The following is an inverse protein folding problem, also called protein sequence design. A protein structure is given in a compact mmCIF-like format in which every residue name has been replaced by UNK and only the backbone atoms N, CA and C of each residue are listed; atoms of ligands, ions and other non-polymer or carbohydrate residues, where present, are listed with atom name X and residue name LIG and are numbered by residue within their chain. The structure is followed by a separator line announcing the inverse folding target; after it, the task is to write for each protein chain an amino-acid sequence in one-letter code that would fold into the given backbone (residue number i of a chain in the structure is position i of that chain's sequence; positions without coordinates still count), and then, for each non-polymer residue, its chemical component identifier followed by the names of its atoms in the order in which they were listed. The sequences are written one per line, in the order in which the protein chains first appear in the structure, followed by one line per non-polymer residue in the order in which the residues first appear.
data_IF_643337956544
#
_entry.id   IF_643337956544
#
_cell.length_a   1.000
_cell.length_b   1.000
_cell.length_c   1.000
_cell.angle_alpha   90.00
_cell.angle_beta   90.00
_cell.angle_gamma   90.00
#
_symmetry.space_group_name_H-M   'P 1'
#
loop_
_entity.id
_entity.type
_entity.pdbx_description
1 polymer ?
#
# COMPACT_ATOMS: atom_id res chain seq x y z
N UNK A 1 18.71 -20.77 -14.39
CA UNK A 1 19.62 -21.63 -13.80
C UNK A 1 19.33 -23.02 -13.42
N UNK A 2 17.57 -23.42 -13.98
CA UNK A 2 17.15 -24.64 -13.67
C UNK A 2 17.51 -25.97 -14.80
N UNK A 3 18.35 -24.85 -15.71
CA UNK A 3 18.68 -26.24 -16.87
C UNK A 3 20.35 -26.72 -16.20
N UNK A 4 21.01 -26.09 -15.40
CA UNK A 4 21.93 -26.71 -14.99
C UNK A 4 21.86 -27.90 -14.13
N UNK A 5 21.04 -28.19 -13.67
CA UNK A 5 20.76 -29.49 -12.57
C UNK A 5 20.27 -30.57 -13.68
N UNK A 6 19.37 -29.85 -14.36
CA UNK A 6 19.01 -31.54 -15.09
C UNK A 6 19.42 -32.34 -15.46
N UNK A 7 20.67 -31.46 -16.20
CA UNK A 7 22.04 -32.19 -16.86
C UNK A 7 22.95 -33.30 -15.85
N UNK A 8 22.97 -32.39 -14.90
CA UNK A 8 23.49 -33.41 -13.88
C UNK A 8 23.25 -34.05 -12.77
N UNK A 9 21.77 -34.50 -12.44
CA UNK A 9 20.69 -35.14 -12.22
C UNK A 9 21.19 -36.78 -12.41
N UNK A 10 21.72 -36.80 -13.68
CA UNK A 10 21.73 -38.43 -14.97
C UNK A 10 23.08 -39.09 -14.55
N UNK A 11 23.52 -38.42 -13.66
CA UNK A 11 24.96 -39.39 -13.05
C UNK A 11 25.46 -39.14 -11.52
N UNK A 12 24.30 -39.13 -10.61
CA UNK A 12 24.19 -38.88 -9.45
C UNK A 12 23.98 -40.25 -9.05
N UNK A 13 24.44 -40.83 -7.55
CA UNK A 13 24.06 -42.17 -7.34
C UNK A 13 22.90 -42.35 -6.75
N UNK A 14 21.88 -43.28 -6.90
CA UNK A 14 20.48 -43.25 -7.01
C UNK A 14 20.09 -42.64 -5.54
N UNK A 15 20.41 -42.73 -4.62
CA UNK A 15 20.26 -42.42 -3.49
C UNK A 15 20.01 -40.99 -2.97
N UNK A 16 21.01 -40.30 -3.82
CA UNK A 16 21.09 -38.79 -3.73
C UNK A 16 20.08 -38.29 -4.09
N UNK A 17 19.67 -38.86 -5.96
CA UNK A 17 18.42 -38.68 -6.56
C UNK A 17 17.16 -38.91 -5.44
N UNK A 18 17.28 -39.99 -5.01
CA UNK A 18 15.98 -39.96 -3.83
C UNK A 18 16.23 -39.17 -2.72
N UNK A 19 16.83 -38.74 -2.31
CA UNK A 19 17.16 -37.74 -1.27
C UNK A 19 16.56 -36.18 -2.23
N UNK A 20 17.06 -35.89 -2.81
CA UNK A 20 16.31 -34.56 -3.59
C UNK A 20 15.48 -34.35 -3.78
N UNK A 21 14.86 -35.76 -4.62
CA UNK A 21 13.46 -35.64 -4.48
C UNK A 21 12.21 -35.48 -3.51
N UNK A 22 13.09 -36.12 -2.46
CA UNK A 22 12.49 -36.24 -0.60
C UNK A 22 12.51 -34.20 -0.54
N UNK A 23 13.63 -34.04 -0.61
CA UNK A 23 14.03 -32.42 -0.30
C UNK A 23 12.80 -31.52 -1.39
N UNK A 24 12.81 -31.78 -2.19
CA UNK A 24 11.91 -31.01 -3.08
C UNK A 24 10.47 -30.92 -2.68
N UNK A 25 10.15 -32.33 -2.48
CA UNK A 25 8.81 -32.71 -2.25
C UNK A 25 8.28 -32.09 -0.98
N UNK A 26 9.21 -32.17 0.53
CA UNK A 26 8.59 -31.87 1.46
C UNK A 26 9.48 -31.05 2.32
N UNK A 27 11.03 -30.54 1.83
CA UNK A 27 11.40 -29.49 2.24
C UNK A 27 11.43 -28.01 1.75
N UNK A 28 11.98 -28.23 0.32
CA UNK A 28 11.73 -26.89 -0.64
C UNK A 28 10.71 -26.10 -0.82
N UNK A 29 10.67 -24.85 -1.13
CA UNK A 29 9.96 -23.67 -1.63
C UNK A 29 9.56 -24.65 -3.51
N UNK A 30 8.27 -24.40 -3.55
CA UNK A 30 7.57 -25.08 -4.86
C UNK A 30 8.16 -24.66 -6.26
N UNK A 31 8.83 -23.44 -6.12
CA UNK A 31 8.94 -22.91 -7.47
C UNK A 31 10.68 -23.46 -7.82
N UNK A 32 11.05 -23.85 -7.12
CA UNK A 32 12.45 -24.37 -7.40
C UNK A 32 13.71 -23.74 -7.03
N UNK A 33 13.29 -22.81 -5.80
CA UNK A 33 14.37 -22.26 -4.81
C UNK A 33 14.59 -22.94 -3.68
N UNK A 34 16.07 -23.10 -3.51
CA UNK A 34 16.77 -23.93 -2.41
C UNK A 34 16.33 -22.98 -1.00
N UNK A 35 15.17 -22.45 -0.87
CA UNK A 35 14.75 -22.01 0.13
C UNK A 35 13.72 -22.70 0.98
N UNK A 36 13.64 -23.20 2.22
CA UNK A 36 12.62 -24.28 2.76
C UNK A 36 11.40 -23.38 2.72
N UNK A 37 10.51 -24.58 2.71
CA UNK A 37 9.10 -24.22 2.12
C UNK A 37 8.77 -23.39 3.54
N UNK A 38 8.94 -23.29 4.47
CA UNK A 38 8.40 -22.58 5.79
C UNK A 38 8.83 -20.46 5.13
N UNK A 39 10.14 -20.88 4.88
CA UNK A 39 10.68 -19.17 4.77
C UNK A 39 10.18 -18.73 3.47
N UNK A 40 9.55 -19.41 2.39
CA UNK A 40 9.26 -19.42 1.34
C UNK A 40 7.48 -18.73 1.33
N UNK A 41 6.71 -19.30 2.53
CA UNK A 41 5.80 -19.21 2.46
C UNK A 41 5.28 -17.67 3.52
N UNK A 42 6.50 -17.59 4.70
CA UNK A 42 6.65 -16.17 5.62
C UNK A 42 6.45 -15.29 4.70
N UNK A 43 7.57 -15.27 3.84
CA UNK A 43 8.10 -14.13 2.75
C UNK A 43 6.77 -13.77 1.71
N UNK A 44 5.93 -14.84 1.30
CA UNK A 44 5.18 -14.77 0.56
C UNK A 44 4.04 -13.57 1.08
N UNK A 45 3.87 -14.69 2.72
CA UNK A 45 2.89 -13.57 3.54
C UNK A 45 3.20 -11.93 3.95
N UNK A 46 4.42 -12.02 3.98
CA UNK A 46 5.39 -10.69 4.66
C UNK A 46 4.96 -10.09 3.25
N UNK A 47 5.30 -9.85 2.31
CA UNK A 47 5.83 -9.20 0.71
C UNK A 47 3.60 -8.70 0.70
N UNK A 48 2.90 -9.62 1.35
CA UNK A 48 1.57 -9.06 0.69
C UNK A 48 1.35 -7.94 2.16
N UNK A 49 1.46 -8.76 3.26
CA UNK A 49 1.09 -7.17 4.24
C UNK A 49 2.01 -6.23 3.84
N UNK A 50 3.09 -6.42 3.62
CA UNK A 50 4.20 -4.76 3.10
C UNK A 50 3.32 -3.65 2.18
N UNK A 51 2.76 -5.11 0.75
CA UNK A 51 1.93 -4.09 -0.14
C UNK A 51 0.63 -3.41 0.30
N UNK A 52 -0.29 -4.24 1.01
CA UNK A 52 -1.59 -3.83 1.49
C UNK A 52 -1.19 -2.82 2.43
N UNK A 53 0.16 -2.52 3.16
CA UNK A 53 0.24 -1.43 4.55
C UNK A 53 0.38 -0.09 3.49
N UNK A 54 1.95 -0.20 2.19
CA UNK A 54 1.94 0.56 1.25
C UNK A 54 0.47 1.17 0.90
N UNK A 55 -0.33 -0.09 0.01
CA UNK A 55 -1.59 0.34 -0.49
C UNK A 55 -2.25 2.08 0.70
N UNK A 56 -2.49 1.50 1.81
CA UNK A 56 -3.18 2.39 3.02
C UNK A 56 -2.68 3.57 3.11
N UNK A 57 -1.36 3.49 3.00
CA UNK A 57 -0.57 4.78 2.96
C UNK A 57 -0.41 5.41 1.94
N UNK A 58 -0.45 4.75 0.42
CA UNK A 58 -0.55 5.82 -0.26
C UNK A 58 -2.00 6.63 -0.26
N UNK A 59 -3.30 5.81 0.32
CA UNK A 59 -4.34 6.33 0.05
C UNK A 59 -4.82 7.78 0.95
N UNK A 60 -4.05 6.81 1.97
CA UNK A 60 -4.07 7.94 3.48
C UNK A 60 -3.16 9.71 3.02
N UNK A 61 -2.07 9.77 2.01
CA UNK A 61 -1.58 10.11 1.20
C UNK A 61 -2.44 11.36 0.75
N UNK A 62 -3.46 10.54 -0.28
CA UNK A 62 -4.16 11.22 -1.23
C UNK A 62 -5.43 12.26 -0.61
N UNK A 63 -5.80 11.29 0.38
CA UNK A 63 -7.18 12.29 1.28
C UNK A 63 -6.64 13.29 1.84
N UNK A 64 -5.22 13.37 2.91
CA UNK A 64 -4.21 14.41 3.13
C UNK A 64 -3.89 15.50 1.80
N UNK A 65 -3.82 15.35 0.48
CA UNK A 65 -3.39 16.19 -0.32
C UNK A 65 -4.57 16.89 -0.89
N UNK A 66 -5.95 15.80 -1.01
CA UNK A 66 -6.96 16.83 -1.01
C UNK A 66 -7.68 17.73 -0.20
N UNK A 67 -7.26 17.34 1.12
CA UNK A 67 -7.47 18.34 2.45
C UNK A 67 -7.22 19.74 2.35
N UNK A 68 -5.57 19.45 1.87
CA UNK A 68 -4.66 21.17 1.58
C UNK A 68 -5.29 21.90 0.52
N UNK A 69 -5.37 20.72 -0.56
CA UNK A 69 -6.38 21.52 -1.49
C UNK A 69 -7.41 22.68 -1.07
N UNK A 70 -8.42 21.71 -0.44
CA UNK A 70 -9.70 22.24 -0.36
C UNK A 70 -9.58 23.65 1.20
N UNK A 71 -8.13 23.74 1.49
CA UNK A 71 -8.12 24.55 2.53
C UNK A 71 -7.61 25.80 1.80
N UNK A 72 -6.86 25.27 1.26
CA UNK A 72 -6.07 26.18 -0.23
C UNK A 72 -6.76 27.29 -1.23
N UNK A 73 -8.10 26.41 -1.73
CA UNK A 73 -9.34 26.75 -2.22
C UNK A 73 -9.98 27.67 -1.42
N UNK A 74 -10.35 27.36 -0.13
CA UNK A 74 -11.31 27.76 0.73
C UNK A 74 -10.64 29.12 1.01
N UNK A 75 -8.85 29.72 1.39
CA UNK A 75 -8.97 30.53 1.42
C UNK A 75 -8.47 31.68 0.44
N UNK A 76 -7.98 30.96 -1.02
CA UNK A 76 -8.32 31.52 -2.22
C UNK A 76 -9.83 32.37 -2.06
N UNK A 77 -10.69 31.34 -2.10
CA UNK A 77 -12.36 31.77 -1.98
C UNK A 77 -12.44 33.29 -1.10
N UNK A 78 -11.70 33.50 -0.09
CA UNK A 78 -11.75 34.15 0.92
C UNK A 78 -11.44 35.43 0.74
N UNK A 79 -9.78 35.08 0.22
CA UNK A 79 -9.02 36.44 -0.59
C UNK A 79 -9.70 37.16 -1.68
N UNK A 80 -10.55 36.24 -2.77
CA UNK A 80 -11.03 36.69 -3.73
C UNK A 80 -11.90 38.07 -3.43
N UNK A 81 -12.98 37.00 -2.54
CA UNK A 81 -14.22 37.86 -1.86
C UNK A 81 -13.92 39.09 -1.35
N UNK A 82 -12.51 39.01 -0.34
CA UNK A 82 -11.87 40.23 -0.08
C UNK A 82 -11.56 41.06 -0.80
N UNK A 83 -10.76 40.93 -2.08
CA UNK A 83 -10.07 41.43 -2.64
C UNK A 83 -11.03 42.35 -3.99
N UNK A 84 -12.11 41.68 -4.09
CA UNK A 84 -13.65 42.40 -4.48
C UNK A 84 -14.54 43.19 -4.04
N UNK A 85 -14.25 43.37 -2.77
CA UNK A 85 -15.04 44.43 -1.93
C UNK A 85 -14.45 45.25 -1.24
N UNK A 86 -13.94 46.03 -1.18
CA UNK A 86 -13.69 47.04 -1.18
C UNK A 86 -14.84 48.47 -1.11
N UNK A 87 -15.76 48.02 -0.41
CA UNK A 87 -16.88 48.91 0.23
C UNK A 87 -17.92 48.07 1.66
N UNK A 88 -17.87 47.84 2.77
CA UNK A 88 -18.60 47.89 3.73
C UNK A 88 -19.00 46.28 4.03
N UNK A 89 -17.85 45.73 4.48
CA UNK A 89 -18.04 44.32 5.17
C UNK A 89 -18.35 44.42 6.31
N UNK A 90 -18.83 45.41 7.29
CA UNK A 90 -19.22 45.95 8.23
C UNK A 90 -20.80 45.65 8.25
N UNK A 91 -21.37 45.38 7.26
CA UNK A 91 -23.06 45.15 7.48
C UNK A 91 -23.12 43.85 6.58
N UNK A 92 -22.44 42.48 6.05
CA UNK A 92 -23.42 41.71 5.55
C UNK A 92 -22.94 40.52 6.35
N UNK A 93 -23.16 40.07 7.80
CA UNK A 93 -23.48 38.98 8.34
C UNK A 93 -25.01 38.82 7.99
N UNK A 94 -25.60 38.02 7.55
CA UNK A 94 -26.68 37.34 7.51
C UNK A 94 -26.64 35.65 7.59
N UNK A 95 -26.91 35.24 8.96
CA UNK A 95 -27.52 34.89 9.94
C UNK A 95 -27.11 33.27 9.06
N UNK A 96 -26.05 32.83 9.12
CA UNK A 96 -25.86 31.34 9.17
C UNK A 96 -25.75 30.78 10.33
N UNK A 97 -26.41 31.06 11.22
CA UNK A 97 -26.57 30.50 12.73
C UNK A 97 -27.26 29.36 12.75
N UNK A 98 -26.59 28.54 12.50
CA UNK A 98 -27.25 26.61 12.79
C UNK A 98 -28.53 27.25 13.79
N UNK A 99 -29.49 26.72 13.38
CA UNK A 99 -31.14 26.96 13.85
C UNK A 99 -31.10 25.57 14.61
N UNK A 100 -30.73 25.44 16.03
CA UNK A 100 -30.63 24.50 17.25
C UNK A 100 -31.05 25.78 18.32
N UNK A 101 -32.30 25.97 18.49
CA UNK A 101 -32.93 26.27 19.62
C UNK A 101 -32.62 25.14 20.92
N UNK A 102 -31.97 25.86 21.80
CA UNK A 102 -31.87 25.09 23.26
C UNK A 102 -32.85 25.61 24.06
N UNK A 103 -34.08 24.27 24.52
CA UNK A 103 -34.75 24.73 25.85
C UNK A 103 -33.68 24.59 27.23
#
# INVERSE_FOLDING_TARGET
MVKALQGAAQNLPADVNQLIDQLERHCLAPEGSLVTKSAYYDLQLAREEMSRERLRYLEAMAIYCEAVAMVEEYQQAISVANHGRIRDVQGLYPQLGLKNSPQ
#
